data_IF_059225910997
#
_entry.id   IF_059225910997
#
_cell.length_a   1.000
_cell.length_b   1.000
_cell.length_c   1.000
_cell.angle_alpha   90.00
_cell.angle_beta   90.00
_cell.angle_gamma   90.00
#
_symmetry.space_group_name_H-M   'P 1'
#
loop_
_entity.id
_entity.type
_entity.pdbx_description
1 polymer ?
#
# COMPACT_ATOMS: atom_id res chain seq x y z
N UNK A 1 46.64 -17.89 -6.74
CA UNK A 1 45.91 -17.79 -7.93
C UNK A 1 44.52 -17.30 -7.19
N UNK A 2 44.23 -16.33 -7.12
CA UNK A 2 42.77 -15.45 -6.51
C UNK A 2 41.52 -16.28 -5.79
N UNK A 3 42.08 -15.81 -4.79
CA UNK A 3 40.17 -15.71 -4.17
C UNK A 3 39.53 -14.58 -4.47
N UNK A 4 38.91 -14.43 -5.40
CA UNK A 4 37.56 -13.08 -5.33
C UNK A 4 36.99 -13.06 -4.38
N UNK A 5 37.19 -12.86 -3.37
CA UNK A 5 36.08 -12.05 -1.98
C UNK A 5 34.96 -11.09 -3.06
N UNK A 6 33.63 -11.27 -3.17
CA UNK A 6 32.83 -10.47 -3.37
C UNK A 6 32.49 -9.88 -2.18
N UNK A 7 33.23 -8.59 -1.99
CA UNK A 7 32.87 -7.59 -1.40
C UNK A 7 31.19 -6.92 -1.77
N UNK A 8 30.42 -7.47 -0.47
CA UNK A 8 28.86 -6.61 -1.19
C UNK A 8 29.51 -4.88 -0.44
N UNK A 9 29.48 -3.99 -1.22
CA UNK A 9 29.91 -2.92 -0.80
C UNK A 9 28.61 -2.52 -0.35
N UNK A 10 28.23 -2.35 0.84
CA UNK A 10 28.06 -1.77 2.08
C UNK A 10 27.60 -0.01 1.33
N UNK A 11 26.79 -0.01 1.19
CA UNK A 11 26.12 1.01 0.46
C UNK A 11 26.56 2.35 1.51
N UNK A 12 27.73 3.26 0.63
CA UNK A 12 27.98 4.51 0.97
C UNK A 12 26.95 5.48 1.89
N UNK A 13 26.94 5.77 2.74
CA UNK A 13 25.94 7.16 2.85
C UNK A 13 26.87 8.52 2.74
N UNK A 14 27.50 8.55 1.59
CA UNK A 14 27.98 9.43 1.24
C UNK A 14 27.23 10.20 -0.11
N UNK A 15 26.61 11.43 0.47
CA UNK A 15 25.91 12.01 -0.20
C UNK A 15 24.15 11.40 -0.49
N UNK A 16 23.91 10.48 0.83
CA UNK A 16 22.11 10.76 1.02
C UNK A 16 21.95 11.83 0.81
N UNK A 17 20.63 12.11 0.57
CA UNK A 17 19.71 13.09 0.87
C UNK A 17 19.19 13.16 2.46
N UNK A 18 19.21 14.01 3.46
CA UNK A 18 18.41 13.68 4.50
C UNK A 18 16.89 14.75 4.49
N UNK A 19 16.11 13.85 4.93
CA UNK A 19 15.03 14.35 5.76
C UNK A 19 14.22 13.77 7.18
N UNK A 20 13.60 14.35 7.61
CA UNK A 20 12.89 13.71 8.85
C UNK A 20 11.85 12.29 8.62
N UNK A 21 11.26 12.57 7.40
CA UNK A 21 10.25 11.59 7.13
C UNK A 21 10.28 11.36 5.72
N UNK A 22 10.07 9.79 5.30
CA UNK A 22 9.96 9.79 3.58
C UNK A 22 8.37 9.01 3.93
N UNK A 23 7.96 9.10 2.55
CA UNK A 23 6.43 8.98 2.64
C UNK A 23 6.73 8.05 0.94
N UNK A 24 6.24 6.79 0.89
CA UNK A 24 6.33 6.14 -0.01
C UNK A 24 4.49 5.78 -0.59
N UNK A 25 4.75 6.25 -1.46
CA UNK A 25 3.07 6.11 -2.29
C UNK A 25 2.56 7.36 -1.90
N UNK A 26 1.87 7.66 -3.98
CA UNK A 26 0.85 9.14 -3.43
C UNK A 26 -0.22 8.59 -4.14
N UNK A 27 -0.67 7.59 -3.42
CA UNK A 27 -2.27 7.39 -2.81
C UNK A 27 -3.17 7.97 -2.36
N UNK A 28 -4.66 8.12 -2.61
CA UNK A 28 -5.32 8.80 -1.15
C UNK A 28 -4.46 8.50 0.00
N UNK A 29 -3.75 7.12 0.42
CA UNK A 29 -3.05 6.84 1.97
C UNK A 29 -1.89 8.05 2.27
N UNK A 30 -0.77 8.02 1.04
CA UNK A 30 0.24 8.45 1.02
C UNK A 30 0.09 10.20 1.06
N UNK A 31 -1.20 11.38 0.09
CA UNK A 31 -1.72 12.02 0.05
C UNK A 31 -2.18 12.86 1.30
N UNK A 32 -3.29 11.84 2.18
CA UNK A 32 -3.65 11.81 3.22
C UNK A 32 -2.30 12.22 4.31
N UNK A 33 -1.17 11.34 4.27
CA UNK A 33 0.07 11.21 5.87
C UNK A 33 0.56 12.80 5.23
N UNK A 34 0.72 12.91 4.00
CA UNK A 34 1.53 14.02 3.59
C UNK A 34 0.83 15.47 4.05
N UNK A 35 -0.55 15.54 3.87
CA UNK A 35 -1.29 16.37 4.32
C UNK A 35 -1.07 16.70 5.57
N UNK A 36 -1.22 15.90 6.44
CA UNK A 36 -1.24 15.99 8.07
C UNK A 36 0.39 16.23 8.41
N UNK A 37 1.32 15.87 7.48
CA UNK A 37 2.91 16.28 7.96
C UNK A 37 2.81 17.75 7.84
N UNK A 38 2.11 18.35 6.20
CA UNK A 38 2.21 19.49 6.00
C UNK A 38 1.18 20.38 7.20
N UNK A 39 0.17 20.13 7.28
CA UNK A 39 -0.75 20.66 8.48
C UNK A 39 0.06 20.93 9.98
N UNK A 40 0.76 19.96 10.26
CA UNK A 40 1.57 20.28 11.30
C UNK A 40 2.70 20.76 11.18
N UNK A 41 3.38 21.54 9.79
CA UNK A 41 4.75 21.97 10.33
C UNK A 41 5.54 21.94 9.30
N UNK A 42 5.99 20.51 8.80
CA UNK A 42 6.42 19.88 8.03
C UNK A 42 6.42 20.29 6.58
N UNK A 43 7.95 20.85 6.54
CA UNK A 43 8.31 21.78 4.70
C UNK A 43 8.38 20.21 3.76
N UNK A 44 7.73 20.40 2.87
CA UNK A 44 8.33 19.12 1.86
C UNK A 44 9.56 19.36 0.79
N UNK A 45 10.25 18.79 0.97
CA UNK A 45 11.54 18.71 0.13
C UNK A 45 12.89 19.44 1.27
N UNK A 46 12.46 19.68 2.41
CA UNK A 46 13.49 19.75 3.49
C UNK A 46 12.99 18.97 4.79
N UNK A 47 11.78 18.59 4.71
CA UNK A 47 11.72 17.86 6.18
C UNK A 47 11.14 16.60 6.34
N UNK A 48 10.34 16.52 5.06
CA UNK A 48 9.46 15.15 4.21
C UNK A 48 9.73 15.04 2.87
N UNK A 49 9.10 14.07 2.43
CA UNK A 49 9.56 14.19 0.76
C UNK A 49 8.16 12.87 0.66
N UNK A 50 7.63 12.96 -0.14
CA UNK A 50 6.57 11.95 -1.39
C UNK A 50 7.22 11.60 -2.28
N UNK A 51 7.50 10.37 -2.33
CA UNK A 51 7.87 9.29 -3.45
C UNK A 51 6.78 8.42 -3.91
N UNK A 52 6.61 8.34 -5.12
CA UNK A 52 6.01 7.92 -6.35
C UNK A 52 6.41 7.13 -7.40
N UNK A 53 6.01 5.73 -7.48
CA UNK A 53 6.21 5.13 -8.78
C UNK A 53 5.69 5.41 -10.03
N UNK A 54 4.65 6.01 -9.77
CA UNK A 54 3.38 6.29 -10.58
C UNK A 54 3.71 7.31 -11.66
N UNK A 55 3.29 7.18 -13.11
CA UNK A 55 3.85 8.32 -13.99
C UNK A 55 3.23 9.17 -14.23
N UNK A 56 1.92 9.62 -13.29
CA UNK A 56 1.00 10.90 -12.66
C UNK A 56 -0.01 10.23 -11.92
N UNK A 57 -0.66 11.54 -11.37
CA UNK A 57 -1.08 11.55 -10.23
C UNK A 57 -2.57 10.72 -10.13
N UNK A 58 -3.61 10.12 -9.17
CA UNK A 58 -4.42 9.22 -8.99
C UNK A 58 -4.10 8.08 -8.43
N UNK A 59 -2.71 7.30 -7.90
CA UNK A 59 -2.29 6.47 -7.49
C UNK A 59 -2.62 5.08 -8.13
N UNK A 60 -3.92 4.26 -7.64
CA UNK A 60 -4.09 2.88 -8.07
C UNK A 60 -5.19 3.15 -9.12
N UNK A 61 -5.35 4.87 -8.69
CA UNK A 61 -7.35 5.14 -9.30
C UNK A 61 -6.97 4.74 -11.10
N UNK A 62 -5.90 5.42 -11.33
CA UNK A 62 -5.35 5.80 -12.95
C UNK A 62 -5.09 4.19 -13.41
N UNK A 63 -5.49 3.30 -13.18
CA UNK A 63 -5.01 1.97 -13.70
C UNK A 63 -6.91 1.22 -13.82
N UNK A 64 -7.57 1.95 -12.91
CA UNK A 64 -8.60 1.32 -13.14
C UNK A 64 -9.54 1.27 -14.38
N UNK A 65 -10.08 0.61 -14.67
CA UNK A 65 -10.57 -0.14 -16.04
C UNK A 65 -11.97 0.83 -16.79
N UNK A 66 -11.85 0.83 -18.07
CA UNK A 66 -12.64 2.15 -18.26
C UNK A 66 -13.88 2.55 -18.02
N UNK A 67 -14.69 1.34 -18.10
CA UNK A 67 -16.30 0.73 -17.56
C UNK A 67 -16.09 1.24 -16.24
N UNK A 68 -15.40 1.71 -15.44
CA UNK A 68 -15.89 1.61 -14.22
C UNK A 68 -15.96 3.52 -14.24
N UNK A 69 -16.99 3.91 -14.21
CA UNK A 69 -17.23 5.14 -13.87
C UNK A 69 -17.49 5.91 -12.60
N UNK A 70 -17.09 7.65 -12.24
CA UNK A 70 -17.28 7.57 -11.01
C UNK A 70 -18.23 7.48 -10.08
N UNK A 71 -19.18 7.41 -10.74
CA UNK A 71 -21.15 7.50 -9.81
C UNK A 71 -20.90 5.69 -9.63
N UNK A 72 -20.06 4.80 -10.10
CA UNK A 72 -20.39 3.62 -9.58
C UNK A 72 -19.00 3.34 -8.72
N UNK A 73 -18.06 4.42 -8.53
CA UNK A 73 -16.89 4.15 -7.50
C UNK A 73 -17.80 3.73 -5.85
N UNK A 74 -17.22 2.38 -6.00
CA UNK A 74 -17.46 2.37 -4.01
C UNK A 74 -16.13 2.88 -3.48
N UNK A 75 -16.24 3.65 -2.51
CA UNK A 75 -15.16 3.44 -1.52
C UNK A 75 -14.12 4.70 -1.70
N UNK A 76 -14.22 5.43 -2.87
CA UNK A 76 -13.50 6.82 -2.97
C UNK A 76 -14.48 8.01 -2.29
N UNK A 77 -13.59 8.88 -1.26
CA UNK A 77 -14.48 9.76 -0.43
C UNK A 77 -12.93 10.90 -0.86
N UNK A 78 -14.21 12.41 -0.26
CA UNK A 78 -12.66 13.26 -0.19
C UNK A 78 -11.68 13.37 0.88
N UNK A 79 -10.47 13.59 0.34
CA UNK A 79 -8.87 13.49 0.97
C UNK A 79 -8.62 14.71 2.14
N UNK A 80 -8.25 14.81 2.96
CA UNK A 80 -8.51 15.68 4.25
C UNK A 80 -8.42 17.09 3.56
N UNK A 81 -8.94 18.07 3.95
CA UNK A 81 -8.54 19.47 3.51
C UNK A 81 -9.60 19.90 2.00
N UNK A 82 -9.52 18.99 1.50
CA UNK A 82 -10.24 19.53 -0.36
C UNK A 82 -11.27 18.59 -0.32
N UNK A 83 -12.71 18.76 -0.91
CA UNK A 83 -14.01 18.18 -1.30
C UNK A 83 -13.82 18.07 -2.73
N UNK A 84 -14.09 16.79 -3.00
CA UNK A 84 -14.39 16.53 -4.77
C UNK A 84 -15.76 16.56 -4.92
N UNK A 85 -16.24 17.71 -5.69
CA UNK A 85 -17.16 18.38 -5.90
C UNK A 85 -17.53 18.29 -7.20
N UNK A 86 -18.52 18.45 -7.81
CA UNK A 86 -18.54 19.10 -9.51
C UNK A 86 -18.42 17.86 -10.84
N UNK A 87 -18.08 16.30 -10.00
CA UNK A 87 -17.68 15.52 -10.96
C UNK A 87 -18.76 15.03 -11.93
N UNK A 88 -18.47 14.74 -12.59
CA UNK A 88 -19.36 13.98 -13.60
C UNK A 88 -19.55 12.78 -13.33
N UNK A 89 -21.03 11.88 -12.97
CA UNK A 89 -21.08 10.51 -12.05
C UNK A 89 -20.46 9.79 -13.57
N UNK A 90 -20.66 10.06 -14.64
CA UNK A 90 -20.60 9.25 -15.94
C UNK A 90 -19.09 9.01 -16.64
N UNK A 91 -18.08 10.10 -16.25
CA UNK A 91 -17.10 9.88 -16.48
C UNK A 91 -15.85 8.92 -15.99
N UNK A 92 -15.36 8.19 -16.85
CA UNK A 92 -14.48 7.16 -15.99
C UNK A 92 -13.43 7.93 -14.84
N UNK A 93 -13.82 7.19 -13.73
CA UNK A 93 -13.48 7.11 -12.38
C UNK A 93 -11.51 7.64 -12.52
N UNK A 94 -10.82 6.89 -12.96
CA UNK A 94 -9.18 6.96 -13.18
C UNK A 94 -9.14 8.05 -14.14
N UNK A 95 -9.90 8.96 -14.77
CA UNK A 95 -9.45 10.89 -14.88
C UNK A 95 -10.33 11.09 -13.51
N UNK A 96 -11.28 11.38 -13.28
CA UNK A 96 -11.92 12.26 -12.27
C UNK A 96 -10.83 12.16 -10.78
N UNK A 97 -10.76 10.80 -10.72
CA UNK A 97 -9.45 10.54 -9.17
C UNK A 97 -8.27 11.00 -9.81
N UNK A 98 -7.73 11.10 -10.99
CA UNK A 98 -6.39 11.18 -11.43
C UNK A 98 -6.09 12.90 -11.22
N UNK A 99 -7.38 13.48 -12.45
CA UNK A 99 -7.36 15.24 -11.79
C UNK A 99 -7.46 15.59 -10.64
N UNK A 100 -8.28 15.17 -9.63
CA UNK A 100 -8.43 15.50 -8.42
C UNK A 100 -7.03 15.30 -7.34
N UNK A 101 -6.62 13.96 -7.26
CA UNK A 101 -5.17 13.98 -6.99
C UNK A 101 -4.26 15.31 -7.03
N UNK A 102 -3.84 15.43 -8.97
CA UNK A 102 -3.24 16.13 -9.12
C UNK A 102 -3.63 17.67 -8.54
N UNK A 103 -4.70 18.05 -8.58
CA UNK A 103 -5.05 19.23 -7.84
C UNK A 103 -4.92 19.76 -6.12
N UNK A 104 -5.34 18.44 -5.85
CA UNK A 104 -5.14 17.98 -4.44
C UNK A 104 -3.57 18.16 -4.36
N UNK A 105 -2.21 18.21 -4.95
CA UNK A 105 -0.75 18.07 -4.59
C UNK A 105 -0.56 19.16 -4.93
N UNK A 106 -1.53 19.90 -6.13
CA UNK A 106 -0.85 21.29 -6.36
C UNK A 106 -1.11 22.30 -5.31
N UNK A 107 -2.42 22.30 -4.23
CA UNK A 107 -3.59 23.05 -3.63
C UNK A 107 -2.86 23.03 -2.52
N UNK A 108 -2.18 22.11 -1.86
CA UNK A 108 -1.19 22.07 -0.51
C UNK A 108 0.12 21.46 -1.05
N UNK A 109 0.69 22.07 -1.88
CA UNK A 109 1.82 21.90 -1.85
C UNK A 109 3.16 20.86 -2.02
N UNK A 110 1.91 19.70 -2.13
CA UNK A 110 2.99 18.57 -1.24
C UNK A 110 4.21 17.74 -2.22
N UNK A 111 4.50 18.40 -3.43
CA UNK A 111 6.02 18.31 -4.35
C UNK A 111 5.90 17.13 -4.45
N UNK A 112 4.94 15.86 -4.83
CA UNK A 112 5.75 14.44 -5.11
C UNK A 112 6.42 14.58 -5.71
N UNK A 113 7.35 13.46 -5.98
CA UNK A 113 8.47 13.08 -6.70
C UNK A 113 7.94 11.98 -7.35
N UNK A 114 7.85 12.01 -9.24
CA UNK A 114 7.64 11.40 -9.92
C UNK A 114 8.13 11.44 -11.10
N UNK A 115 8.31 9.76 -12.00
CA UNK A 115 8.46 8.69 -11.44
C UNK A 115 9.13 8.37 -10.52
N UNK A 116 9.37 7.76 -8.94
CA UNK A 116 10.51 6.88 -8.45
C UNK A 116 9.73 6.26 -8.01
N UNK A 117 10.43 5.08 -8.37
CA UNK A 117 10.56 3.84 -7.50
C UNK A 117 11.38 3.49 -6.77
N UNK A 118 10.98 2.75 -5.70
CA UNK A 118 11.76 2.75 -4.30
C UNK A 118 11.78 1.24 -4.44
N UNK A 119 13.38 1.35 -4.56
CA UNK A 119 14.02 0.11 -4.82
C UNK A 119 14.07 -0.74 -3.33
N UNK A 120 14.70 -0.52 -1.96
CA UNK A 120 14.82 -0.85 -1.01
C UNK A 120 14.64 0.05 0.26
N UNK A 121 14.32 -0.46 1.53
CA UNK A 121 14.76 0.10 2.40
C UNK A 121 15.20 -0.73 3.44
N UNK A 122 16.07 -0.18 4.13
CA UNK A 122 17.26 -0.81 5.10
C UNK A 122 17.57 0.03 6.08
N UNK A 123 18.45 -0.72 7.19
CA UNK A 123 19.03 0.07 8.33
C UNK A 123 19.75 0.72 7.63
N UNK A 124 20.22 2.29 8.10
CA UNK A 124 21.49 3.24 7.88
C UNK A 124 21.76 3.51 9.25
N UNK A 125 22.80 4.70 8.98
CA UNK A 125 24.18 5.07 9.63
C UNK A 125 22.95 6.04 11.03
N UNK A 126 23.44 5.98 12.08
CA UNK A 126 22.82 6.90 13.21
C UNK A 126 21.53 6.67 13.69
N UNK A 127 20.62 5.71 13.34
CA UNK A 127 19.78 5.18 13.83
C UNK A 127 18.72 5.62 12.89
N UNK A 128 18.92 6.04 11.55
CA UNK A 128 18.20 6.22 10.29
C UNK A 128 18.28 5.52 9.48
N UNK A 129 16.93 5.14 8.56
CA UNK A 129 16.73 4.45 7.95
C UNK A 129 17.50 4.97 6.11
N UNK A 130 17.92 4.07 5.53
CA UNK A 130 17.93 4.34 4.24
C UNK A 130 17.02 4.06 3.24
N UNK A 131 16.61 5.28 2.36
CA UNK A 131 15.41 4.38 1.32
C UNK A 131 15.92 4.68 0.05
N UNK A 132 16.50 3.40 -0.79
CA UNK A 132 17.37 3.22 -2.25
C UNK A 132 16.19 3.60 -2.81
N UNK A 133 16.46 4.41 -4.02
CA UNK A 133 15.09 4.68 -5.28
C UNK A 133 16.14 4.72 -6.46
N UNK A 134 15.04 4.94 -7.24
CA UNK A 134 15.51 4.84 -8.74
C UNK A 134 16.45 6.35 -9.07
N UNK A 135 16.37 7.13 -8.32
CA UNK A 135 16.61 8.73 -8.95
C UNK A 135 17.98 8.67 -7.91
N UNK A 136 17.62 8.48 -6.29
CA UNK A 136 18.79 8.49 -5.08
C UNK A 136 18.59 7.89 -3.81
N UNK A 137 19.26 7.99 -3.35
CA UNK A 137 19.55 7.35 -1.94
C UNK A 137 18.89 8.84 -0.69
N UNK A 138 17.87 8.33 0.24
CA UNK A 138 17.17 9.41 1.21
C UNK A 138 17.74 8.35 2.42
N UNK A 139 18.42 9.55 3.41
CA UNK A 139 18.21 8.99 4.78
C UNK A 139 17.62 9.70 5.88
N UNK A 140 16.92 8.65 6.13
CA UNK A 140 15.17 9.20 7.22
C UNK A 140 15.08 8.77 8.55
N UNK A 141 14.30 9.35 9.41
CA UNK A 141 14.43 8.88 11.26
C UNK A 141 13.00 8.03 10.88
N UNK A 142 11.80 8.66 10.67
CA UNK A 142 10.65 7.89 10.01
C UNK A 142 10.25 7.70 8.57
N UNK A 143 9.57 6.68 8.32
CA UNK A 143 8.84 5.94 7.28
C UNK A 143 7.58 5.85 7.33
N UNK A 144 6.64 6.56 6.25
CA UNK A 144 5.21 6.06 6.11
C UNK A 144 5.29 5.49 4.66
N UNK A 145 4.89 4.05 4.88
CA UNK A 145 4.48 3.35 3.83
C UNK A 145 2.85 3.29 3.36
N UNK A 146 2.87 3.63 2.32
CA UNK A 146 1.72 4.24 1.37
C UNK A 146 1.57 3.28 0.31
N UNK A 147 1.94 2.40 -0.18
CA UNK A 147 2.19 1.59 -1.35
C UNK A 147 1.22 1.11 -1.95
N UNK A 148 0.09 0.45 -1.34
CA UNK A 148 -0.99 -0.20 -1.54
C UNK A 148 -0.68 -1.10 -2.03
N UNK A 149 -1.55 -1.65 -3.01
CA UNK A 149 -1.61 -3.50 -3.74
C UNK A 149 -1.94 -3.29 -4.68
N UNK A 150 -2.19 -2.34 -5.68
CA UNK A 150 -2.20 -2.41 -6.72
C UNK A 150 -1.32 -3.16 -7.86
N UNK A 151 0.14 -3.29 -7.34
CA UNK A 151 1.01 -3.50 -8.15
C UNK A 151 1.54 -5.14 -7.72
N UNK A 152 0.47 -5.38 -6.80
CA UNK A 152 0.65 -7.27 -6.63
C UNK A 152 -0.60 -8.20 -6.58
N UNK A 153 -0.89 -7.89 -8.07
CA UNK A 153 -2.01 -9.01 -8.34
C UNK A 153 -1.88 -10.52 -7.47
N UNK A 154 -2.97 -10.82 -7.53
CA UNK A 154 -2.71 -12.18 -6.52
C UNK A 154 -3.28 -13.61 -8.19
N UNK A 155 -2.26 -13.78 -8.70
CA UNK A 155 -2.77 -14.97 -9.60
C UNK A 155 -2.13 -16.46 -8.39
N UNK A 156 -3.15 -17.17 -8.21
CA UNK A 156 -3.53 -18.49 -7.59
C UNK A 156 -2.97 -19.43 -8.48
N UNK A 157 -2.36 -20.38 -8.24
CA UNK A 157 -1.29 -21.30 -9.22
C UNK A 157 -2.71 -22.44 -8.86
N UNK A 158 -3.20 -23.20 -10.22
CA UNK A 158 -3.68 -24.49 -10.42
C UNK A 158 -3.22 -25.09 -11.33
N UNK A 159 -3.50 -26.92 -10.35
CA UNK A 159 -2.90 -28.03 -12.20
C UNK A 159 -3.57 -27.67 -13.03
N UNK A 160 -2.69 -27.86 -14.69
CA UNK A 160 -3.61 -27.77 -15.59
C UNK A 160 -3.15 -26.36 -16.41
N UNK A 161 -3.42 -25.11 -15.67
CA UNK A 161 -3.21 -23.82 -16.05
C UNK A 161 -2.43 -23.27 -16.91
N UNK A 162 -1.34 -23.72 -17.33
CA UNK A 162 -0.06 -23.89 -18.17
C UNK A 162 -0.24 -24.50 -19.90
N UNK A 163 -1.26 -25.51 -19.66
CA UNK A 163 -1.95 -26.00 -20.66
C UNK A 163 -3.47 -25.40 -21.35
N UNK A 164 -4.05 -24.73 -20.70
CA UNK A 164 -4.94 -24.00 -20.64
C UNK A 164 -5.07 -22.93 -22.53
N UNK A 165 -5.40 -23.30 -23.33
CA UNK A 165 -5.61 -22.38 -24.54
C UNK A 165 -6.28 -21.32 -25.20
N UNK A 166 -7.18 -20.89 -23.98
CA UNK A 166 -7.97 -19.83 -23.55
C UNK A 166 -6.81 -18.77 -23.08
N UNK A 167 -7.54 -17.62 -22.62
CA UNK A 167 -6.45 -16.70 -22.50
C UNK A 167 -6.88 -16.28 -20.90
N UNK A 168 -5.82 -15.90 -20.10
CA UNK A 168 -5.87 -15.87 -18.81
C UNK A 168 -5.45 -14.52 -18.69
N UNK A 169 -6.68 -13.81 -17.81
CA UNK A 169 -6.64 -12.10 -17.42
C UNK A 169 -6.83 -11.80 -15.99
N UNK A 170 -6.31 -11.08 -15.42
CA UNK A 170 -6.46 -10.55 -14.30
C UNK A 170 -7.46 -9.13 -13.96
N UNK A 171 -8.00 -8.69 -13.20
CA UNK A 171 -8.62 -7.65 -13.06
C UNK A 171 -7.86 -6.27 -12.71
N UNK A 172 -6.35 -6.48 -12.87
CA UNK A 172 -5.61 -5.51 -12.90
C UNK A 172 -5.59 -5.05 -14.68
N UNK A 173 -5.54 -5.91 -15.67
CA UNK A 173 -5.27 -5.69 -16.90
C UNK A 173 -6.76 -6.01 -17.75
N UNK A 174 -8.21 -5.45 -17.26
CA UNK A 174 -9.53 -5.82 -17.27
C UNK A 174 -9.89 -4.83 -18.44
N UNK A 175 -10.06 -4.96 -19.95
CA UNK A 175 -10.16 -3.91 -20.77
C UNK A 175 -11.33 -3.31 -20.92
N UNK A 176 -12.56 -3.90 -20.61
CA UNK A 176 -14.07 -3.78 -20.14
C UNK A 176 -14.70 -4.95 -21.27
N UNK A 177 -15.76 -4.73 -21.00
CA UNK A 177 -17.14 -6.00 -21.04
C UNK A 177 -17.00 -6.52 -22.83
N UNK A 178 -17.04 -5.75 -23.83
CA UNK A 178 -17.19 -5.69 -25.12
C UNK A 178 -15.55 -6.69 -25.54
N UNK A 179 -14.59 -6.81 -25.13
CA UNK A 179 -13.27 -7.83 -25.11
C UNK A 179 -13.94 -9.29 -24.90
N UNK A 180 -15.03 -9.64 -24.22
CA UNK A 180 -15.14 -10.93 -23.92
C UNK A 180 -16.57 -10.82 -25.14
N UNK A 181 -16.97 -10.25 -25.97
CA UNK A 181 -18.17 -10.42 -26.75
C UNK A 181 -17.98 -11.81 -27.28
N UNK A 182 -19.10 -12.72 -27.05
CA UNK A 182 -19.67 -14.19 -27.78
C UNK A 182 -18.52 -15.20 -27.10
N UNK A 183 -17.12 -15.34 -25.96
CA UNK A 183 -16.80 -16.06 -25.30
C UNK A 183 -17.06 -16.33 -24.18
N UNK A 184 -16.78 -17.84 -23.97
CA UNK A 184 -17.12 -18.27 -22.56
C UNK A 184 -16.21 -18.08 -21.45
N UNK A 185 -16.78 -17.03 -20.62
CA UNK A 185 -16.02 -16.47 -19.43
C UNK A 185 -15.98 -17.18 -18.11
N UNK A 186 -15.14 -17.77 -17.65
CA UNK A 186 -14.91 -17.79 -16.21
C UNK A 186 -14.45 -17.11 -15.51
N UNK A 187 -15.64 -16.41 -14.52
CA UNK A 187 -14.89 -15.34 -14.10
C UNK A 187 -14.62 -15.80 -12.48
N UNK A 188 -13.32 -15.80 -11.76
CA UNK A 188 -13.06 -16.14 -10.31
C UNK A 188 -12.73 -15.25 -9.48
N UNK A 189 -13.44 -15.13 -8.20
CA UNK A 189 -13.45 -14.46 -6.68
C UNK A 189 -14.73 -13.64 -6.75
N UNK A 190 -15.26 -13.85 -5.58
CA UNK A 190 -16.01 -13.72 -5.09
C UNK A 190 -16.28 -11.98 -4.25
N UNK A 191 -15.31 -11.39 -4.51
CA UNK A 191 -15.22 -9.92 -4.36
C UNK A 191 -15.95 -8.85 -5.02
N UNK A 192 -16.01 -7.66 -4.41
CA UNK A 192 -16.91 -6.20 -5.06
C UNK A 192 -16.08 -6.35 -6.74
N UNK A 193 -14.95 -6.35 -6.90
CA UNK A 193 -14.60 -6.69 -8.36
C UNK A 193 -14.91 -7.92 -8.92
N UNK A 194 -14.85 -9.42 -8.52
CA UNK A 194 -15.68 -9.87 -9.43
C UNK A 194 -16.94 -10.02 -9.77
N UNK A 195 -17.82 -9.73 -8.62
CA UNK A 195 -19.25 -9.62 -9.35
C UNK A 195 -19.84 -8.59 -9.96
N UNK A 196 -18.68 -7.37 -10.09
CA UNK A 196 -19.05 -6.17 -11.15
C UNK A 196 -18.91 -6.59 -12.26
N UNK A 197 -17.46 -7.36 -12.29
CA UNK A 197 -16.74 -8.03 -13.91
C UNK A 197 -18.08 -8.71 -14.38
N UNK A 198 -18.18 -9.83 -13.89
CA UNK A 198 -19.07 -10.78 -14.15
C UNK A 198 -20.55 -9.97 -14.67
N UNK A 199 -21.08 -9.05 -13.72
CA UNK A 199 -22.78 -8.45 -14.50
C UNK A 199 -22.52 -7.78 -15.19
N UNK A 200 -21.09 -6.92 -16.15
CA UNK A 200 -20.68 -6.64 -16.85
C UNK A 200 -20.71 -6.95 -18.21
N UNK A 201 -19.82 -8.35 -17.52
CA UNK A 201 -19.48 -9.43 -19.11
C UNK A 201 -20.60 -10.03 -19.66
N UNK A 202 -21.72 -10.85 -18.72
CA UNK A 202 -22.92 -11.07 -18.86
C UNK A 202 -23.50 -10.84 -20.05
N UNK A 203 -23.66 -9.89 -20.36
CA UNK A 203 -24.43 -9.10 -21.75
C UNK A 203 -23.84 -9.24 -22.51
N UNK A 204 -22.42 -9.27 -22.83
CA UNK A 204 -21.62 -9.15 -23.96
C UNK A 204 -21.45 -10.90 -24.29
N UNK A 205 -20.49 -11.63 -23.19
CA UNK A 205 -20.43 -13.26 -23.43
C UNK A 205 -21.45 -14.36 -24.24
N UNK A 206 -20.70 -15.14 -24.68
CA UNK A 206 -21.42 -15.94 -24.59
C UNK A 206 -22.16 -17.28 -23.70
N UNK A 207 -21.37 -16.98 -22.68
CA UNK A 207 -21.75 -17.72 -21.41
C UNK A 207 -20.75 -17.10 -20.68
N UNK A 208 -21.02 -16.73 -19.41
CA UNK A 208 -20.55 -16.48 -18.03
C UNK A 208 -20.53 -17.78 -16.78
N UNK A 209 -19.24 -17.94 -16.04
CA UNK A 209 -19.67 -19.12 -14.93
C UNK A 209 -19.03 -18.12 -13.73
N UNK A 210 -19.78 -18.31 -12.58
CA UNK A 210 -19.24 -17.67 -11.57
C UNK A 210 -18.28 -18.51 -10.43
N UNK A 211 -17.16 -18.80 -10.39
CA UNK A 211 -16.45 -19.31 -9.55
C UNK A 211 -15.95 -18.77 -8.14
N UNK A 212 -16.49 -19.22 -6.82
CA UNK A 212 -15.46 -18.51 -5.71
C UNK A 212 -15.53 -20.07 -4.87
N UNK A 213 -14.11 -19.44 -4.16
CA UNK A 213 -13.71 -20.56 -2.63
C UNK A 213 -14.56 -20.27 -1.64
N UNK A 214 -15.38 -19.17 -1.58
CA UNK A 214 -15.93 -19.46 -0.13
C UNK A 214 -17.69 -18.83 -1.00
N UNK A 215 -18.67 -19.10 -0.15
CA UNK A 215 -19.96 -18.74 -0.39
C UNK A 215 -19.79 -17.03 -0.38
N UNK A 216 -20.07 -16.12 -1.48
CA UNK A 216 -20.21 -14.57 -1.44
C UNK A 216 -21.57 -13.87 0.22
N UNK A 217 -20.93 -13.51 0.70
CA UNK A 217 -22.17 -12.88 1.94
C UNK A 217 -22.62 -11.73 1.34
N UNK A 218 -24.04 -11.54 0.95
CA UNK A 218 -24.78 -10.61 0.56
C UNK A 218 -25.19 -10.18 1.87
N UNK A 219 -25.58 -8.79 1.66
CA UNK A 219 -25.85 -8.10 3.27
C UNK A 219 -27.15 -6.48 2.48
N UNK A 220 -28.09 -6.90 3.60
CA UNK A 220 -29.07 -6.10 2.61
C UNK A 220 -29.02 -4.58 3.97
N UNK A 221 -29.50 -3.42 3.93
CA UNK A 221 -29.53 -2.30 4.67
C UNK A 221 -28.27 -1.91 4.32
N UNK A 222 -28.08 -0.52 4.73
CA UNK A 222 -27.28 0.25 4.74
C UNK A 222 -26.30 -0.38 5.31
N UNK A 223 -25.04 0.42 4.95
CA UNK A 223 -23.47 0.11 5.45
C UNK A 223 -23.44 1.31 6.78
N UNK A 224 -24.02 1.53 8.02
CA UNK A 224 -23.81 2.37 8.92
C UNK A 224 -22.87 2.34 9.57
N UNK A 225 -22.29 3.51 10.39
CA UNK A 225 -21.09 4.00 11.05
C UNK A 225 -20.58 2.30 12.03
N UNK A 226 -21.61 1.84 12.75
CA UNK A 226 -21.57 0.67 13.63
C UNK A 226 -20.85 -0.28 13.38
N UNK A 227 -21.28 -1.19 11.88
CA UNK A 227 -21.05 -1.64 11.18
C UNK A 227 -19.56 -1.87 10.28
N UNK A 228 -19.15 -0.13 9.90
CA UNK A 228 -18.00 0.20 9.65
C UNK A 228 -17.14 -0.04 11.11
N UNK A 229 -17.35 0.76 12.17
CA UNK A 229 -16.46 0.09 13.21
C UNK A 229 -16.19 -1.23 13.71
N UNK A 230 -16.96 -2.10 13.17
CA UNK A 230 -17.38 -3.89 13.85
C UNK A 230 -16.15 -3.80 12.89
N UNK A 231 -16.25 -4.01 11.38
CA UNK A 231 -15.72 -4.45 9.88
C UNK A 231 -14.03 -3.85 10.85
N UNK A 232 -13.77 -2.66 10.44
CA UNK A 232 -12.38 -2.29 10.92
C UNK A 232 -11.42 -3.37 12.57
N UNK A 233 -12.54 -3.23 13.08
CA UNK A 233 -12.03 -4.37 14.58
C UNK A 233 -11.53 -5.58 14.02
N UNK A 234 -12.37 -6.48 13.21
CA UNK A 234 -12.19 -7.70 12.78
C UNK A 234 -10.61 -7.50 12.05
N UNK A 235 -10.64 -6.58 11.08
CA UNK A 235 -9.04 -6.51 10.33
C UNK A 235 -8.33 -5.84 11.31
N UNK A 236 -8.32 -5.63 12.61
CA UNK A 236 -7.50 -4.57 13.03
C UNK A 236 -7.05 -5.79 14.25
N UNK A 237 -7.31 -6.86 14.49
CA UNK A 237 -7.41 -7.84 15.26
C UNK A 237 -6.47 -8.97 14.48
N UNK A 238 -6.90 -9.39 13.35
CA UNK A 238 -5.86 -10.10 12.49
C UNK A 238 -4.32 -8.90 12.19
N UNK A 239 -4.49 -8.22 12.30
CA UNK A 239 -3.11 -7.48 11.78
C UNK A 239 -2.54 -7.47 13.24
N UNK A 240 -3.11 -7.60 14.46
CA UNK A 240 -2.22 -7.56 15.62
C UNK A 240 -1.78 -9.21 16.07
N UNK A 241 -2.63 -10.03 15.38
CA UNK A 241 -2.24 -11.09 15.29
C UNK A 241 -0.78 -11.68 14.07
N UNK A 242 -0.21 -10.51 13.32
CA UNK A 242 0.64 -10.96 12.51
C UNK A 242 0.31 -11.54 11.33
N UNK A 243 -1.06 -11.84 10.76
CA UNK A 243 -1.82 -12.29 10.24
C UNK A 243 -2.07 -11.50 9.02
N UNK A 244 -2.02 -11.67 7.35
CA UNK A 244 -2.62 -10.88 6.51
C UNK A 244 -4.03 -10.27 6.42
N UNK A 245 -4.28 -8.86 6.09
CA UNK A 245 -5.37 -8.45 5.98
C UNK A 245 -6.32 -9.86 5.14
N UNK A 246 -7.91 -9.95 5.42
CA UNK A 246 -8.68 -10.39 4.32
C UNK A 246 -9.32 -8.74 3.35
N UNK A 247 -9.66 -9.49 2.36
CA UNK A 247 -10.31 -8.55 1.34
C UNK A 247 -11.52 -8.02 2.18
N UNK A 248 -11.85 -6.41 1.82
CA UNK A 248 -13.20 -5.82 2.82
C UNK A 248 -14.37 -6.41 2.57
N UNK A 249 -14.37 -7.07 1.53
CA UNK A 249 -16.39 -7.72 1.41
C UNK A 249 -15.88 -8.93 2.47
N UNK A 250 -15.12 -9.79 2.80
CA UNK A 250 -14.71 -10.45 3.53
C UNK A 250 -14.99 -10.37 4.98
N UNK A 251 -14.98 -9.16 5.42
CA UNK A 251 -15.46 -8.37 6.62
C UNK A 251 -16.93 -7.83 6.74
N UNK A 252 -17.21 -7.09 4.94
CA UNK A 252 -18.45 -6.09 5.30
C UNK A 252 -19.41 -6.13 4.81
N UNK A 253 -19.09 -8.28 3.87
CA UNK A 253 -20.05 -8.79 2.64
C UNK A 253 -20.19 -7.93 1.78
N UNK A 254 -21.03 -8.32 0.86
CA UNK A 254 -21.21 -7.56 -0.51
C UNK A 254 -22.75 -6.76 -0.42
N UNK A 255 -22.78 -5.42 -0.27
CA UNK A 255 -24.45 -4.95 -0.48
C UNK A 255 -24.86 -5.14 -1.14
N UNK A 256 -26.14 -5.78 -1.28
CA UNK A 256 -27.30 -5.54 -1.94
C UNK A 256 -28.00 -4.60 -2.57
N UNK A 257 -27.85 -4.32 -4.11
CA UNK A 257 -28.70 -3.00 -4.37
C UNK A 257 -29.37 -3.73 -5.34
N UNK A 258 -30.30 -2.70 -6.56
CA UNK A 258 -31.30 -3.80 -7.43
C UNK A 258 -30.40 -4.33 -8.23
N UNK A 259 -29.31 -3.80 -8.73
CA UNK A 259 -28.54 -4.41 -10.17
C UNK A 259 -27.99 -6.15 -9.31
N UNK A 260 -27.45 -6.25 -8.39
CA UNK A 260 -27.51 -7.21 -7.58
C UNK A 260 -29.04 -8.35 -7.59
N UNK A 261 -30.14 -7.63 -6.95
CA UNK A 261 -31.67 -8.08 -7.11
C UNK A 261 -31.42 -8.92 -8.58
N UNK A 262 -31.43 -8.02 -9.10
CA UNK A 262 -31.50 -8.65 -10.59
C UNK A 262 -30.64 -9.49 -11.49
N UNK A 263 -29.13 -9.74 -11.23
CA UNK A 263 -28.38 -10.10 -11.56
C UNK A 263 -28.29 -11.92 -10.91
N UNK A 264 -29.01 -11.84 -9.18
CA UNK A 264 -29.22 -12.80 -8.75
C UNK A 264 -30.33 -14.23 -9.35
N UNK A 265 -31.57 -12.87 -10.12
CA UNK A 265 -32.77 -13.18 -10.06
C UNK A 265 -32.56 -13.81 -11.90
N UNK A 266 -31.70 -13.34 -12.88
CA UNK A 266 -31.49 -13.78 -14.02
C UNK A 266 -30.80 -14.73 -14.05
N UNK A 267 -29.36 -15.30 -12.64
CA UNK A 267 -28.95 -16.94 -12.83
C UNK A 267 -27.60 -16.31 -12.93
N UNK A 268 -27.30 -14.83 -13.23
CA UNK A 268 -25.74 -14.39 -13.43
C UNK A 268 -25.09 -14.42 -11.95
N UNK A 269 -25.26 -14.52 -10.91
CA UNK A 269 -24.56 -14.41 -9.51
C UNK A 269 -24.89 -15.71 -9.22
N UNK A 270 -25.20 -17.08 -9.82
CA UNK A 270 -25.42 -18.49 -9.82
C UNK A 270 -24.05 -18.71 -9.71
N UNK A 271 -23.27 -19.45 -8.26
CA UNK A 271 -21.87 -19.67 -7.98
C UNK A 271 -21.59 -21.26 -8.08
N UNK A 272 -20.60 -21.49 -8.64
CA UNK A 272 -20.04 -22.88 -8.69
C UNK A 272 -18.72 -22.48 -7.38
N UNK A 273 -18.49 -23.85 -6.81
CA UNK A 273 -17.48 -23.64 -5.82
C UNK A 273 -16.28 -23.60 -7.02
N UNK A 274 -15.16 -23.37 -6.15
CA UNK A 274 -13.73 -23.84 -7.15
C UNK A 274 -13.49 -24.69 -7.83
N UNK A 275 -13.11 -25.12 -8.93
CA UNK A 275 -12.57 -26.11 -9.75
C UNK A 275 -11.44 -26.79 -9.38
N UNK A 276 -11.18 -27.96 -9.02
CA UNK A 276 -10.10 -28.32 -8.49
C UNK A 276 -8.68 -28.64 -9.89
N UNK A 277 -9.37 -28.41 -11.00
CA UNK A 277 -8.07 -28.19 -12.02
C UNK A 277 -8.72 -27.36 -13.58
N UNK A 278 -7.73 -26.78 -14.19
CA UNK A 278 -7.82 -26.45 -15.41
C UNK A 278 -7.54 -27.60 -16.58
N UNK A 279 -8.35 -27.10 -17.35
CA UNK A 279 -8.06 -27.86 -18.66
C UNK A 279 -7.80 -27.27 -19.93
N UNK A 280 -7.37 -27.95 -21.02
CA UNK A 280 -6.90 -27.58 -22.26
C UNK A 280 -8.22 -26.26 -22.92
N UNK A 281 -9.09 -26.46 -22.77
CA UNK A 281 -10.21 -26.25 -22.81
C UNK A 281 -11.00 -25.46 -21.77
N UNK A 282 -10.85 -25.58 -20.84
CA UNK A 282 -12.14 -24.76 -19.49
C UNK A 282 -11.45 -25.74 -18.23
N UNK A 283 -12.56 -25.66 -17.29
CA UNK A 283 -12.02 -25.92 -15.91
C UNK A 283 -12.86 -27.02 -15.71
N UNK A 284 -12.66 -28.35 -14.48
CA UNK A 284 -13.26 -29.43 -13.92
C UNK A 284 -13.06 -29.22 -12.76
N UNK A 285 -14.15 -30.12 -12.33
CA UNK A 285 -14.39 -30.60 -11.21
C UNK A 285 -14.03 -32.42 -10.96
N UNK A 286 -13.76 -32.79 -9.86
CA UNK A 286 -13.36 -34.13 -9.55
C UNK A 286 -14.86 -35.07 -9.21
N UNK A 287 -15.81 -34.75 -8.92
CA UNK A 287 -17.34 -34.80 -8.58
C UNK A 287 -17.60 -35.50 -10.89
N UNK A 288 -17.31 -34.68 -11.59
CA UNK A 288 -17.06 -34.98 -13.01
C UNK A 288 -17.76 -33.57 -13.74
N UNK A 289 -18.05 -32.64 -13.01
CA UNK A 289 -18.52 -31.31 -13.86
C UNK A 289 -17.37 -30.88 -14.46
N UNK A 290 -17.66 -30.06 -15.92
CA UNK A 290 -16.87 -29.81 -16.61
C UNK A 290 -17.12 -28.24 -17.57
N UNK A 291 -16.83 -27.14 -17.55
CA UNK A 291 -16.96 -25.92 -18.00
C UNK A 291 -16.08 -25.57 -18.94
N UNK A 292 -16.23 -25.34 -20.44
CA UNK A 292 -15.53 -24.97 -21.48
C UNK A 292 -15.67 -23.55 -20.95
N UNK A 293 -14.09 -23.03 -21.15
CA UNK A 293 -13.64 -21.19 -21.15
C UNK A 293 -12.99 -21.14 -22.43
N UNK A 294 -13.49 -19.89 -22.57
CA UNK A 294 -12.58 -19.29 -23.74
C UNK A 294 -11.66 -17.97 -23.18
N UNK A 295 -11.80 -17.59 -22.01
CA UNK A 295 -11.23 -16.50 -21.22
C UNK A 295 -11.38 -17.27 -19.70
N UNK A 296 -10.70 -17.10 -18.68
CA UNK A 296 -10.30 -17.60 -17.48
C UNK A 296 -9.77 -15.96 -16.51
N UNK A 297 -11.32 -15.19 -16.60
CA UNK A 297 -10.86 -13.96 -15.27
C UNK A 297 -10.34 -13.51 -14.02
N UNK A 298 -9.44 -13.92 -13.81
CA UNK A 298 -9.00 -13.74 -12.37
C UNK A 298 -9.53 -12.36 -11.51
N UNK A 299 -10.40 -12.59 -10.80
CA UNK A 299 -10.79 -11.18 -9.90
C UNK A 299 -10.23 -11.85 -8.42
N UNK A 300 -9.23 -12.01 -8.67
CA UNK A 300 -8.46 -13.02 -7.08
C UNK A 300 -7.96 -11.63 -6.13
N UNK A 301 -7.92 -10.92 -6.40
CA UNK A 301 -6.99 -9.47 -5.61
C UNK A 301 -5.82 -8.97 -5.62
N UNK A 302 -5.51 -8.41 -4.43
CA UNK A 302 -4.03 -8.39 -4.63
C UNK A 302 -3.54 -8.47 -3.28
N UNK A 303 -1.78 -8.55 -3.23
CA UNK A 303 -1.01 -8.25 -1.89
C UNK A 303 -0.31 -7.10 -1.64
N UNK A 304 -0.51 -6.70 -0.24
CA UNK A 304 0.50 -5.85 0.02
C UNK A 304 1.63 -5.91 -1.11
N UNK A 305 2.18 -4.14 -1.56
CA UNK A 305 3.25 -3.62 -2.16
C UNK A 305 4.49 -3.18 -1.16
N UNK A 306 4.72 -4.42 -0.88
CA UNK A 306 6.12 -4.18 0.59
C UNK A 306 6.89 -4.89 0.53
N UNK A 307 7.33 -5.26 -1.03
CA UNK A 307 8.74 -6.08 -0.80
C UNK A 307 9.93 -5.34 -0.65
N UNK A 308 10.06 -3.79 -0.80
CA UNK A 308 11.19 -2.78 -0.75
C UNK A 308 11.25 -3.15 0.82
N UNK A 309 10.21 -3.00 1.71
CA UNK A 309 10.70 -3.39 2.77
C UNK A 309 11.18 -5.14 3.25
N UNK A 310 11.80 -5.46 2.71
CA UNK A 310 12.15 -6.63 3.14
C UNK A 310 13.09 -6.96 3.77
N UNK A 311 14.39 -6.14 3.29
CA UNK A 311 15.62 -6.01 4.33
C UNK A 311 15.28 -5.85 5.86
N UNK A 312 14.08 -4.82 5.78
CA UNK A 312 13.80 -4.63 7.58
C UNK A 312 13.40 -5.83 8.56
N UNK A 313 13.11 -7.19 7.60
CA UNK A 313 12.39 -7.88 8.13
C UNK A 313 11.43 -8.19 9.14
N UNK A 314 10.45 -7.33 8.66
CA UNK A 314 9.17 -7.02 9.29
C UNK A 314 7.97 -7.51 9.31
N UNK A 315 8.58 -8.75 8.49
CA UNK A 315 7.07 -9.90 8.55
C UNK A 315 7.27 -10.63 9.48
N UNK A 316 6.08 -11.33 10.16
CA UNK A 316 6.09 -12.40 11.02
C UNK A 316 5.35 -14.21 10.58
N UNK A 317 5.73 -14.81 11.27
CA UNK A 317 5.48 -15.95 10.80
C UNK A 317 3.90 -16.37 10.27
N UNK A 318 2.98 -15.74 10.25
CA UNK A 318 1.52 -15.27 9.76
C UNK A 318 1.76 -14.53 7.82
N UNK A 319 2.90 -14.46 7.84
CA UNK A 319 3.08 -13.20 6.24
C UNK A 319 2.41 -12.43 6.34
N UNK A 320 1.79 -11.42 7.44
CA UNK A 320 1.50 -10.28 7.65
C UNK A 320 2.56 -9.19 8.62
N UNK A 321 2.65 -8.03 8.81
CA UNK A 321 3.59 -7.45 9.38
C UNK A 321 2.41 -6.94 10.36
N UNK A 322 2.76 -7.11 11.85
CA UNK A 322 2.30 -7.06 13.00
C UNK A 322 2.78 -5.26 12.82
N UNK A 323 1.06 -4.83 13.32
CA UNK A 323 1.20 -3.31 13.71
C UNK A 323 0.43 -2.76 15.00
N UNK A 324 0.40 -1.66 15.67
CA UNK A 324 0.15 -1.53 16.77
C UNK A 324 -0.43 0.23 16.02
N UNK A 325 -1.83 0.29 15.57
CA UNK A 325 -2.12 1.86 15.13
C UNK A 325 -1.99 1.37 13.87
N UNK A 326 -0.59 2.45 13.20
CA UNK A 326 -0.21 2.37 11.92
C UNK A 326 1.61 2.28 11.89
N UNK A 327 1.77 1.58 13.08
CA UNK A 327 2.95 1.60 13.59
C UNK A 327 3.38 0.36 13.45
N UNK A 328 4.48 -0.26 12.71
CA UNK A 328 5.39 -1.87 13.06
C UNK A 328 5.49 -2.57 14.26
N UNK A 329 5.64 -3.22 14.80
CA UNK A 329 5.77 -3.87 15.89
C UNK A 329 7.27 -4.11 16.06
N UNK A 330 8.04 -4.19 15.43
CA UNK A 330 9.19 -4.65 15.14
C UNK A 330 10.22 -3.79 14.80
N UNK A 331 9.82 -2.31 14.23
CA UNK A 331 10.41 -0.67 13.74
C UNK A 331 9.73 0.04 13.75
N UNK A 332 10.00 1.05 15.19
CA UNK A 332 8.99 2.05 15.49
C UNK A 332 9.03 2.84 14.00
N UNK A 333 9.71 3.30 13.68
CA UNK A 333 10.02 4.13 12.60
C UNK A 333 9.50 3.99 11.88
N UNK A 334 8.92 2.68 11.05
CA UNK A 334 8.10 2.05 10.36
C UNK A 334 6.48 2.30 10.17
N UNK A 335 6.03 3.08 9.54
CA UNK A 335 4.70 3.22 9.62
C UNK A 335 3.78 2.90 8.55
N UNK A 336 2.90 1.74 8.42
CA UNK A 336 1.89 1.48 7.34
C UNK A 336 0.46 2.04 7.25
N UNK A 337 0.50 2.69 5.95
CA UNK A 337 -1.05 3.49 5.78
C UNK A 337 -2.02 2.88 4.42
N UNK A 338 -2.88 2.72 4.65
CA UNK A 338 -3.34 2.51 3.20
C UNK A 338 -3.42 1.14 3.40
N UNK A 339 -3.52 0.06 4.43
CA UNK A 339 -3.67 -1.10 4.34
C UNK A 339 -4.80 -1.90 5.19
N UNK A 340 -5.09 -2.61 5.33
CA UNK A 340 -6.16 -3.46 6.07
C UNK A 340 -7.14 -2.47 6.90
N UNK A 341 -6.88 -2.32 8.03
CA UNK A 341 -7.97 -1.72 8.16
C UNK A 341 -8.07 -0.52 8.06
N UNK A 342 -6.77 0.61 6.99
CA UNK A 342 -7.05 1.82 7.01
C UNK A 342 -6.18 1.96 5.43
N UNK A 343 -7.22 0.63 4.69
CA UNK A 343 -7.50 0.75 3.05
C UNK A 343 -8.14 1.88 2.15
N UNK A 344 -9.38 1.95 3.42
CA UNK A 344 -10.53 3.21 2.48
C UNK A 344 -9.91 4.25 2.49
N UNK A 345 -10.12 5.22 2.11
CA UNK A 345 -10.18 6.96 2.06
C UNK A 345 -10.21 7.32 3.28
N UNK A 346 -11.29 6.71 4.11
CA UNK A 346 -11.90 7.78 5.38
C UNK A 346 -10.75 7.04 6.28
N UNK A 347 -10.25 5.55 6.24
CA UNK A 347 -9.89 5.05 6.87
C UNK A 347 -8.16 5.56 6.96
N UNK A 348 -7.46 5.69 5.82
CA UNK A 348 -6.26 6.42 5.25
C UNK A 348 -6.48 7.67 5.78
N UNK A 349 -7.11 8.36 5.88
CA UNK A 349 -7.53 9.69 6.57
C UNK A 349 -6.81 9.78 8.31
N UNK A 350 -7.94 9.12 8.41
CA UNK A 350 -7.66 8.67 9.77
C UNK A 350 -6.48 8.12 10.28
N UNK A 351 -6.04 7.30 9.86
CA UNK A 351 -4.43 6.18 9.93
C UNK A 351 -3.38 7.27 9.29
N UNK A 352 -3.56 8.20 8.68
CA UNK A 352 -2.33 9.39 8.03
C UNK A 352 -2.19 9.94 9.11
N UNK A 353 -3.13 10.73 9.98
CA UNK A 353 -2.89 11.88 10.79
C UNK A 353 -2.81 11.38 11.92
N UNK A 354 -3.00 9.40 12.45
CA UNK A 354 -2.45 9.09 13.67
C UNK A 354 -0.64 8.91 13.32
N UNK A 355 -0.33 8.45 12.08
CA UNK A 355 1.15 8.04 11.52
C UNK A 355 1.43 8.95 12.03
N UNK A 356 1.38 10.39 11.96
CA UNK A 356 2.27 11.81 12.03
C UNK A 356 2.27 12.36 13.48
N UNK A 357 1.24 11.81 14.26
CA UNK A 357 1.23 12.11 15.52
C UNK A 357 2.20 11.33 16.35
N UNK A 358 2.20 10.11 15.53
CA UNK A 358 3.23 9.34 16.98
C UNK A 358 4.71 9.11 15.87
N UNK A 359 4.65 9.99 14.94
CA UNK A 359 6.13 10.20 14.57
C UNK A 359 6.50 11.89 15.11
N UNK A 360 5.97 12.55 15.37
CA UNK A 360 6.40 14.03 15.93
C UNK A 360 6.87 13.61 17.41
N UNK A 361 6.01 12.69 18.07
CA UNK A 361 6.27 12.03 19.70
C UNK A 361 7.63 11.42 19.05
N UNK A 362 8.26 10.59 18.18
CA UNK A 362 9.36 9.70 17.90
C UNK A 362 10.01 10.76 17.82
N UNK A 363 10.11 11.34 16.98
CA UNK A 363 11.31 12.77 16.71
C UNK A 363 11.51 13.68 17.95
N UNK A 364 10.05 13.99 18.47
CA UNK A 364 10.64 14.80 20.01
C UNK A 364 11.96 14.05 20.79
N UNK A 365 11.29 12.44 21.05
CA UNK A 365 12.58 12.21 22.00
C UNK A 365 13.61 12.07 21.71
N UNK A 366 13.49 11.69 20.10
CA UNK A 366 15.41 11.47 19.49
C UNK A 366 15.99 13.20 19.77
N UNK A 367 15.25 14.44 19.48
CA UNK A 367 16.02 15.37 19.59
C UNK A 367 16.28 15.81 21.25
N UNK A 368 15.16 15.45 22.27
CA UNK A 368 15.70 15.46 23.46
C UNK A 368 16.74 14.67 23.61
N UNK A 369 16.76 13.56 23.34
CA UNK A 369 18.20 12.90 23.92
C UNK A 369 19.52 13.01 22.86
N UNK A 370 19.23 13.70 21.66
CA UNK A 370 20.30 14.47 21.40
C UNK A 370 21.20 15.57 21.96
N UNK A 371 20.15 16.57 22.50
CA UNK A 371 20.04 17.86 23.08
C UNK A 371 20.95 17.18 24.85
N UNK A 372 20.43 16.43 25.28
CA UNK A 372 20.61 15.83 26.70
C UNK A 372 22.70 15.43 26.35
N UNK A 373 22.49 14.48 25.17
CA UNK A 373 23.65 13.86 25.14
C UNK A 373 24.75 14.73 25.04
N UNK A 374 24.28 15.90 23.64
CA UNK A 374 25.16 17.10 23.66
C UNK A 374 25.88 18.22 24.64
N UNK A 375 24.87 18.13 25.91
CA UNK A 375 24.86 19.02 27.29
C UNK A 375 25.41 17.94 27.86
N UNK A 376 25.73 16.84 28.02
CA UNK A 376 26.45 16.03 28.73
C UNK A 376 28.08 15.89 28.60
N UNK A 377 28.12 15.67 26.85
CA UNK A 377 29.16 16.17 26.42
C UNK A 377 29.66 17.39 26.58
N UNK A 378 29.41 18.77 26.28
CA UNK A 378 29.80 19.57 26.90
C UNK A 378 29.78 20.31 28.19
N UNK A 379 29.40 19.27 29.09
CA UNK A 379 29.32 19.13 30.64
C UNK A 379 30.88 18.54 30.98
N UNK A 380 31.00 17.74 30.38
CA UNK A 380 32.35 16.59 30.32
C UNK A 380 33.73 17.76 29.66
N UNK A 381 33.38 18.40 28.71
CA UNK A 381 34.37 19.32 27.69
C UNK A 381 34.81 20.14 28.92
N UNK A 382 33.63 21.14 29.65
CA UNK A 382 33.74 22.25 30.45
C UNK A 382 34.31 21.71 31.81
N UNK A 383 34.20 20.59 32.01
CA UNK A 383 35.41 19.91 33.19
C UNK A 383 37.17 20.02 32.86
N UNK A 384 37.02 20.04 31.94
CA UNK A 384 38.66 19.27 30.83
C UNK A 384 38.83 20.65 30.16
N UNK A 385 39.16 21.83 30.83
CA UNK A 385 40.07 22.38 30.66
C UNK A 385 40.39 23.86 31.26
N UNK A 386 41.39 24.70 31.52
CA UNK A 386 42.51 24.51 31.47
C UNK A 386 43.09 24.15 32.53
N UNK A 387 44.15 22.96 33.43
CA UNK A 387 44.18 22.81 34.47
C UNK A 387 45.88 22.13 34.03
N UNK A 388 46.10 21.83 32.71
CA UNK A 388 47.37 21.10 32.07
C UNK A 388 48.22 22.01 30.94
N UNK A 389 47.87 23.35 31.46
CA UNK A 389 49.07 24.20 30.45
C UNK A 389 49.91 25.06 31.20
N UNK A 390 50.15 25.03 32.53
CA UNK A 390 51.03 25.17 33.28
C UNK A 390 52.17 24.32 33.75
N UNK A 391 51.48 23.12 33.74
CA UNK A 391 52.12 21.72 34.12
C UNK A 391 53.60 21.38 32.98
N UNK A 392 53.19 21.85 31.64
CA UNK A 392 53.83 21.17 30.72
C UNK A 392 55.67 22.31 30.46
N UNK A 393 55.50 23.51 30.86
CA UNK A 393 56.14 24.61 30.43
C UNK A 393 56.87 24.86 32.21
N UNK A 394 57.26 24.36 32.81
CA UNK A 394 57.69 23.90 34.43
C UNK A 394 58.81 22.92 33.87
N UNK A 395 58.57 21.75 32.82
CA UNK A 395 58.81 20.53 33.14
C UNK A 395 60.31 20.81 31.60
N UNK A 396 60.00 21.93 30.98
CA UNK A 396 61.15 21.93 29.70
C UNK A 396 62.39 23.03 29.97
N UNK A 397 62.17 23.61 31.72
CA UNK A 397 63.00 24.70 32.26
C UNK A 397 64.53 24.04 33.33
N UNK A 398 64.15 22.49 33.38
CA UNK A 398 64.88 22.05 34.31
C UNK A 398 66.15 21.08 33.52
N UNK A 399 66.22 20.91 32.09
CA UNK A 399 66.87 19.99 31.49
C UNK A 399 67.80 20.77 30.54
N UNK A 400 68.17 22.07 30.66
CA UNK A 400 69.48 22.91 30.33
C UNK A 400 70.13 23.46 31.72
N UNK A 401 70.63 23.18 32.34
CA UNK A 401 71.22 23.88 33.52
C UNK A 401 72.31 23.01 34.27
#
# INVERSE_FOLDING_TARGET
MNEIGVREAAGSTDGARQVDVVVIGAGQAGLSAAFHLRRVGFEPERDFVVLDHAPRPGGAWQFRWPSLTYGKVHGMHSLPGMELTGADPARPSSEVIAEYFDTYEETFGLRVRRPVDVRRVREGDGGRLLVETSARVWSTRALINATGTWDRPFWPRYPGQETFLGRQVHTAGYPGPEAFAGQRVVVVGGGASGTQHLMEIAPFAASTTWVTRREPVFREGPFDEERGRAAVALVEERVRQGLTPLSVVSVTGLPVNDAIREARANGVLDRLPMFDRITPTGVAWDDGRKVAADVILWATGFRAAIDHLAPLKLREPGGGIRMTGTRAALDPRVHLVGYGPSASTIGANRAGRAAVREIQRLLDRENRESGENQADWAGQVGREGPKNREAQADREAAEVA
#
